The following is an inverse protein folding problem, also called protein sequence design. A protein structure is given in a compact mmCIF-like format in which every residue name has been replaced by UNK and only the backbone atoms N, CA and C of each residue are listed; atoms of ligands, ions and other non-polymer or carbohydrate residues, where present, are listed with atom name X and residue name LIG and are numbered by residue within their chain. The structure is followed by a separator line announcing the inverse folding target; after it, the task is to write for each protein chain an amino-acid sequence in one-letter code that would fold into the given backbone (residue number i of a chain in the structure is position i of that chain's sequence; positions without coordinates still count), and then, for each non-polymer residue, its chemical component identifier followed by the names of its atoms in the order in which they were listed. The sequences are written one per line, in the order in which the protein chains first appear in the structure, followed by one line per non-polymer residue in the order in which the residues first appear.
data_IF_166154393715
#
_entry.id   IF_166154393715
#
_cell.length_a   1.000
_cell.length_b   1.000
_cell.length_c   1.000
_cell.angle_alpha   90.00
_cell.angle_beta   90.00
_cell.angle_gamma   90.00
#
_symmetry.space_group_name_H-M   'P 1'
#
loop_
_entity.id
_entity.type
_entity.pdbx_description
1 polymer ?
#
# COMPACT_ATOMS: atom_id res chain seq x y z
N UNK A 1 -29.31 22.44 -57.42
CA UNK A 1 -30.25 23.78 -56.75
C UNK A 1 -30.99 23.29 -55.42
N UNK A 2 -30.54 24.09 -53.99
CA UNK A 2 -31.24 24.11 -53.21
C UNK A 2 -31.30 22.47 -52.41
N UNK A 3 -30.84 23.02 -50.83
CA UNK A 3 -30.32 24.00 -49.86
C UNK A 3 -30.71 22.72 -48.12
N UNK A 4 -29.66 23.10 -47.34
CA UNK A 4 -29.35 23.08 -46.25
C UNK A 4 -31.35 22.54 -45.20
N UNK A 5 -30.93 21.58 -44.21
CA UNK A 5 -31.04 22.31 -42.44
C UNK A 5 -30.54 21.09 -41.95
N UNK A 6 -30.09 20.98 -41.06
CA UNK A 6 -29.45 19.65 -39.95
C UNK A 6 -30.47 19.80 -38.60
N UNK A 7 -30.25 18.90 -37.94
CA UNK A 7 -30.73 18.74 -36.17
C UNK A 7 -29.71 18.25 -35.94
N UNK A 8 -28.96 18.58 -34.56
CA UNK A 8 -28.17 17.87 -33.33
C UNK A 8 -29.20 17.05 -32.69
N UNK A 9 -28.53 16.26 -32.18
CA UNK A 9 -29.15 15.33 -30.96
C UNK A 9 -28.13 15.91 -30.10
N UNK A 10 -28.43 16.64 -28.81
CA UNK A 10 -27.73 16.54 -27.59
C UNK A 10 -28.35 15.73 -26.57
N UNK A 11 -27.49 14.53 -26.24
CA UNK A 11 -27.72 13.60 -25.19
C UNK A 11 -26.56 13.85 -24.11
N UNK A 12 -26.82 14.78 -22.94
CA UNK A 12 -26.90 15.52 -22.08
C UNK A 12 -26.32 14.70 -21.02
N UNK A 13 -25.17 13.93 -20.73
CA UNK A 13 -24.53 13.10 -20.12
C UNK A 13 -24.88 13.35 -18.91
N UNK A 14 -24.86 12.21 -17.72
CA UNK A 14 -24.95 11.51 -16.05
C UNK A 14 -23.78 12.32 -15.52
N UNK A 15 -22.94 12.81 -16.53
CA UNK A 15 -21.55 13.84 -15.61
C UNK A 15 -21.80 14.86 -15.01
N UNK A 16 -22.98 15.44 -15.27
CA UNK A 16 -23.26 16.82 -14.36
C UNK A 16 -24.31 16.56 -13.13
N UNK A 17 -24.63 15.33 -12.74
CA UNK A 17 -25.21 15.51 -11.62
C UNK A 17 -24.47 15.27 -10.46
N UNK A 18 -22.96 14.66 -10.56
CA UNK A 18 -22.16 14.35 -9.61
C UNK A 18 -21.57 15.65 -9.39
N UNK A 19 -21.04 16.79 -10.12
CA UNK A 19 -20.35 17.85 -9.91
C UNK A 19 -21.04 18.68 -9.35
N UNK A 20 -22.54 18.64 -8.83
CA UNK A 20 -23.35 19.56 -7.39
C UNK A 20 -22.86 19.28 -6.48
N UNK A 21 -23.46 17.78 -6.01
CA UNK A 21 -23.21 17.16 -4.87
C UNK A 21 -21.54 17.05 -3.65
N UNK A 22 -20.27 17.20 -4.57
CA UNK A 22 -19.15 17.47 -4.14
C UNK A 22 -18.88 19.41 -3.38
N UNK A 23 -19.65 19.96 -4.00
CA UNK A 23 -19.51 21.89 -3.56
C UNK A 23 -19.72 21.84 -2.06
N UNK A 24 -20.35 21.40 -0.73
CA UNK A 24 -20.82 21.76 -0.23
C UNK A 24 -20.38 21.16 1.46
N UNK A 25 -19.14 20.68 1.20
CA UNK A 25 -17.88 20.41 2.29
C UNK A 25 -16.92 20.99 2.77
N UNK A 26 -16.49 21.95 2.15
CA UNK A 26 -15.53 23.23 2.97
C UNK A 26 -15.94 24.05 3.31
N UNK A 27 -16.54 24.31 4.51
CA UNK A 27 -16.50 25.37 5.14
C UNK A 27 -16.75 24.85 6.55
N UNK A 28 -15.55 25.16 7.84
CA UNK A 28 -15.66 25.82 8.89
C UNK A 28 -14.89 24.92 9.95
N UNK A 29 -13.23 25.76 9.88
CA UNK A 29 -12.80 25.74 11.05
C UNK A 29 -11.19 27.12 10.92
N UNK A 30 -11.60 28.09 11.11
CA UNK A 30 -11.25 29.44 11.16
C UNK A 30 -11.05 29.32 12.58
N UNK A 31 -9.31 29.15 12.89
CA UNK A 31 -9.54 29.32 14.12
C UNK A 31 -8.73 30.54 14.91
N UNK A 32 -9.11 31.14 15.65
CA UNK A 32 -9.23 32.22 16.29
C UNK A 32 -7.89 32.14 17.28
N UNK A 33 -7.25 33.09 17.38
CA UNK A 33 -6.02 33.35 18.56
C UNK A 33 -6.34 34.45 19.73
N UNK A 34 -6.56 34.52 20.54
CA UNK A 34 -6.70 35.51 21.39
C UNK A 34 -6.35 34.64 22.94
N UNK A 35 -5.20 35.73 23.45
CA UNK A 35 -4.65 35.05 24.83
C UNK A 35 -5.24 36.54 25.86
N UNK A 36 -5.78 36.67 27.16
CA UNK A 36 -5.42 37.29 27.72
C UNK A 36 -5.00 36.91 29.29
N UNK A 37 -4.19 37.79 29.70
CA UNK A 37 -3.61 37.54 31.52
C UNK A 37 -4.54 37.58 32.70
N UNK A 38 -4.26 36.99 33.62
CA UNK A 38 -4.02 36.61 34.72
C UNK A 38 -5.48 37.25 36.08
N UNK A 39 -5.59 36.55 37.10
CA UNK A 39 -6.02 37.18 37.97
C UNK A 39 -6.14 35.93 38.91
N UNK A 40 -5.48 36.27 40.18
CA UNK A 40 -5.34 35.37 40.77
C UNK A 40 -6.90 35.43 42.21
N UNK A 41 -7.09 34.33 42.70
CA UNK A 41 -7.83 34.92 43.92
C UNK A 41 -8.37 33.10 44.42
N UNK A 42 -7.63 32.66 45.93
CA UNK A 42 -9.08 32.56 47.24
C UNK A 42 -8.69 30.87 47.29
N UNK A 43 -8.63 30.73 48.43
CA UNK A 43 -8.59 28.81 48.69
C UNK A 43 -10.30 28.62 49.33
N UNK A 44 -11.06 27.74 48.99
CA UNK A 44 -12.22 27.14 50.06
C UNK A 44 -11.95 25.69 49.85
N UNK A 45 -11.41 24.90 50.36
CA UNK A 45 -11.77 23.52 51.13
C UNK A 45 -13.12 22.74 51.03
N UNK A 46 -12.90 21.72 50.31
CA UNK A 46 -14.21 21.32 50.25
C UNK A 46 -13.81 19.57 50.04
N UNK A 47 -14.00 18.83 51.61
CA UNK A 47 -14.29 17.46 51.98
C UNK A 47 -15.52 16.70 51.20
N UNK A 48 -14.86 16.14 50.22
CA UNK A 48 -15.99 14.92 49.57
C UNK A 48 -15.42 13.65 49.71
N UNK A 49 -15.22 12.55 50.58
CA UNK A 49 -15.45 11.24 50.71
C UNK A 49 -16.83 10.47 50.11
N UNK A 50 -16.66 9.76 48.56
CA UNK A 50 -17.43 8.72 48.52
C UNK A 50 -16.94 8.46 47.24
N UNK A 51 -16.81 6.93 47.23
CA UNK A 51 -17.33 5.81 46.69
C UNK A 51 -15.62 5.45 46.16
N UNK A 52 -14.67 4.23 45.98
CA UNK A 52 -13.63 3.92 45.50
C UNK A 52 -14.65 2.73 44.95
N UNK A 53 -14.98 2.58 43.64
CA UNK A 53 -15.61 1.68 42.60
C UNK A 53 -14.02 0.79 42.42
N UNK A 54 -14.51 -0.88 42.72
CA UNK A 54 -13.25 -1.60 42.64
C UNK A 54 -12.88 -1.48 40.90
N UNK A 55 -11.57 -0.87 40.40
CA UNK A 55 -11.36 -0.91 39.08
C UNK A 55 -11.36 -2.36 39.00
N UNK A 56 -12.02 -3.13 38.14
CA UNK A 56 -11.91 -4.30 37.32
C UNK A 56 -10.77 -4.31 36.51
N UNK A 57 -9.09 -4.41 37.03
CA UNK A 57 -7.99 -4.69 36.14
C UNK A 57 -8.37 -6.18 35.68
N UNK A 58 -9.06 -5.95 34.51
CA UNK A 58 -8.93 -6.67 33.66
C UNK A 58 -7.63 -6.58 33.33
N UNK A 59 -6.79 -7.87 33.67
CA UNK A 59 -5.34 -7.91 33.14
C UNK A 59 -5.52 -8.39 31.92
N UNK A 60 -4.93 -7.51 30.99
CA UNK A 60 -4.91 -7.76 29.21
C UNK A 60 -4.11 -9.04 29.40
N UNK A 61 -4.05 -10.28 29.11
CA UNK A 61 -3.47 -11.57 28.63
C UNK A 61 -2.46 -10.91 27.78
N UNK A 62 -1.43 -10.21 27.97
CA UNK A 62 -0.53 -10.31 27.00
C UNK A 62 -0.27 -11.12 26.09
N UNK A 63 -0.73 -11.51 25.03
CA UNK A 63 -0.32 -11.92 24.34
C UNK A 63 0.86 -12.36 24.21
N UNK A 64 1.55 -13.86 24.22
CA UNK A 64 2.58 -14.05 24.24
C UNK A 64 3.60 -13.62 23.11
N UNK A 65 4.48 -12.95 22.72
CA UNK A 65 5.10 -12.02 22.07
C UNK A 65 5.97 -13.77 20.80
N UNK A 66 5.31 -13.14 19.67
CA UNK A 66 5.53 -14.45 18.45
C UNK A 66 7.36 -14.89 18.30
N UNK A 67 7.16 -16.00 18.39
CA UNK A 67 8.97 -16.01 18.13
C UNK A 67 9.34 -15.12 16.94
N UNK A 68 10.72 -14.63 16.60
CA UNK A 68 10.83 -14.11 15.81
C UNK A 68 11.74 -14.90 14.74
N UNK A 69 11.73 -15.97 14.12
CA UNK A 69 12.55 -16.75 13.42
C UNK A 69 11.94 -16.35 12.10
N UNK A 70 13.28 -16.16 11.17
CA UNK A 70 13.59 -15.29 9.80
C UNK A 70 13.83 -16.79 9.23
N UNK A 71 12.89 -16.70 8.16
CA UNK A 71 13.16 -17.73 7.04
C UNK A 71 14.64 -17.39 6.50
N UNK A 72 14.86 -18.55 5.90
CA UNK A 72 16.12 -18.56 5.10
C UNK A 72 16.26 -17.99 3.77
N UNK A 73 16.93 -17.01 3.06
CA UNK A 73 17.36 -16.95 1.97
C UNK A 73 16.63 -17.63 0.87
N UNK A 74 16.98 -19.22 1.24
CA UNK A 74 16.52 -20.19 0.03
C UNK A 74 14.71 -20.21 0.62
N UNK A 75 14.28 -20.23 1.36
CA UNK A 75 13.26 -20.72 1.50
C UNK A 75 11.99 -19.00 1.12
N UNK A 76 12.65 -18.23 1.14
CA UNK A 76 12.49 -16.68 0.34
C UNK A 76 11.93 -16.89 -0.81
N UNK A 77 13.30 -17.31 -1.74
CA UNK A 77 13.54 -17.81 -2.74
C UNK A 77 12.25 -19.00 -3.29
N UNK A 78 11.82 -19.50 -2.89
CA UNK A 78 10.92 -20.64 -3.46
C UNK A 78 9.61 -20.01 -3.76
N UNK A 79 9.03 -18.68 -2.34
CA UNK A 79 8.40 -18.07 -2.31
C UNK A 79 7.94 -16.95 -3.77
N UNK A 80 9.41 -16.34 -4.31
CA UNK A 80 9.39 -15.47 -4.95
C UNK A 80 9.60 -15.78 -6.26
N UNK A 81 10.67 -16.77 -6.24
CA UNK A 81 11.33 -16.78 -7.70
C UNK A 81 10.66 -17.24 -8.87
N UNK A 82 10.21 -16.76 -9.57
CA UNK A 82 9.60 -17.12 -11.01
C UNK A 82 8.16 -16.58 -10.81
N UNK A 83 8.18 -16.06 -10.00
CA UNK A 83 6.28 -15.83 -9.98
C UNK A 83 6.36 -13.68 -10.12
N UNK A 84 4.76 -13.42 -10.18
CA UNK A 84 4.53 -12.51 -10.47
C UNK A 84 3.50 -12.35 -9.18
N UNK A 85 4.32 -10.99 -8.71
CA UNK A 85 2.97 -10.51 -7.85
C UNK A 85 1.94 -9.64 -8.47
N UNK A 86 0.50 -9.71 -8.49
CA UNK A 86 -0.60 -8.88 -8.71
C UNK A 86 -0.59 -8.12 -7.80
N UNK A 87 -1.24 -6.82 -8.02
CA UNK A 87 -1.77 -5.77 -7.21
C UNK A 87 -2.66 -5.38 -8.56
N UNK A 88 -4.04 -4.51 -7.36
CA UNK A 88 -5.12 -4.09 -8.26
C UNK A 88 -4.83 -3.13 -9.64
N UNK A 89 -3.59 -2.69 -9.48
CA UNK A 89 -3.39 -2.02 -10.46
C UNK A 89 -1.75 -1.88 -11.51
N UNK A 90 -1.50 -3.06 -11.05
CA UNK A 90 -0.22 -3.82 -11.59
C UNK A 90 0.02 -4.95 -11.09
N UNK A 91 1.87 -4.97 -11.47
CA UNK A 91 2.19 -6.05 -10.91
C UNK A 91 4.11 -6.81 -10.94
N UNK A 92 4.30 -7.27 -10.51
CA UNK A 92 6.19 -7.39 -10.39
C UNK A 92 6.62 -8.56 -10.31
N UNK A 93 7.14 -9.12 -11.89
CA UNK A 93 7.96 -10.57 -12.14
C UNK A 93 9.19 -10.44 -11.28
N UNK A 94 9.21 -11.45 -10.49
CA UNK A 94 10.53 -11.44 -10.15
C UNK A 94 11.39 -12.80 -10.64
N UNK A 95 12.02 -12.19 -11.42
CA UNK A 95 12.88 -13.29 -12.45
C UNK A 95 14.10 -14.55 -11.75
N UNK A 96 14.26 -15.51 -11.85
CA UNK A 96 15.25 -16.34 -11.73
C UNK A 96 16.44 -15.99 -11.62
N UNK A 97 16.87 -14.91 -12.18
CA UNK A 97 18.16 -14.46 -12.57
C UNK A 97 18.21 -13.30 -11.69
N UNK A 98 17.82 -12.87 -10.78
CA UNK A 98 16.94 -11.52 -9.90
C UNK A 98 16.51 -10.50 -10.80
N UNK A 99 15.98 -10.41 -12.05
CA UNK A 99 15.83 -9.24 -12.55
C UNK A 99 14.51 -9.05 -12.02
N UNK A 100 13.61 -8.00 -11.72
CA UNK A 100 12.63 -7.11 -10.91
C UNK A 100 12.07 -6.69 -12.15
N UNK A 101 11.19 -6.77 -12.84
CA UNK A 101 10.31 -5.85 -13.98
C UNK A 101 8.91 -5.43 -13.07
N UNK A 102 8.52 -4.59 -12.76
CA UNK A 102 7.67 -3.77 -12.48
C UNK A 102 6.51 -3.16 -13.48
N UNK A 103 5.05 -3.34 -13.31
CA UNK A 103 4.61 -1.82 -13.95
C UNK A 103 3.39 -1.12 -13.33
N UNK A 104 2.85 -0.46 -13.28
CA UNK A 104 1.05 0.40 -13.00
C UNK A 104 0.41 0.70 -13.46
N UNK A 105 -0.64 0.40 -13.59
CA UNK A 105 -1.64 0.96 -14.48
C UNK A 105 -2.41 2.30 -13.90
N UNK A 106 -1.62 3.82 -13.91
CA UNK A 106 -1.86 4.83 -13.91
C UNK A 106 -2.86 5.25 -14.94
N UNK A 107 -4.20 5.78 -14.39
CA UNK A 107 -5.24 5.92 -15.92
C UNK A 107 -4.43 6.76 -16.77
N UNK A 108 -3.45 7.80 -15.98
CA UNK A 108 -2.93 8.74 -16.99
C UNK A 108 -1.64 9.00 -16.91
N UNK A 109 -1.05 8.28 -16.30
CA UNK A 109 0.28 8.31 -16.07
C UNK A 109 1.23 6.24 -15.63
N UNK A 110 0.97 5.61 -17.03
CA UNK A 110 1.40 4.68 -16.78
C UNK A 110 3.10 4.45 -16.47
N UNK A 111 3.69 3.69 -15.19
CA UNK A 111 4.96 3.65 -15.08
C UNK A 111 5.56 2.54 -15.59
N UNK A 112 6.89 1.85 -15.58
CA UNK A 112 7.12 0.88 -15.40
C UNK A 112 8.77 0.87 -14.52
N UNK A 113 8.81 -0.51 -13.52
CA UNK A 113 9.97 -0.49 -13.34
C UNK A 113 10.72 -1.51 -13.01
N UNK A 114 12.06 -0.95 -13.34
CA UNK A 114 13.18 -2.06 -13.75
C UNK A 114 14.49 -2.12 -12.70
N UNK A 115 14.84 -3.27 -12.50
CA UNK A 115 15.87 -3.92 -11.40
C UNK A 115 15.89 -5.12 -11.16
N UNK A 116 16.55 -5.45 -9.62
CA UNK A 116 16.22 -6.64 -9.29
C UNK A 116 15.68 -6.95 -7.88
N UNK A 117 16.17 -8.34 -7.58
CA UNK A 117 15.03 -7.84 -6.09
C UNK A 117 16.29 -9.41 -5.37
N UNK A 118 16.56 -9.27 -4.31
CA UNK A 118 17.31 -10.01 -3.07
C UNK A 118 16.53 -10.94 -2.06
N UNK A 119 17.15 -11.46 -1.73
CA UNK A 119 16.91 -12.23 -0.46
C UNK A 119 17.79 -12.64 0.80
N UNK A 120 17.72 -12.16 1.88
CA UNK A 120 18.92 -12.36 2.96
C UNK A 120 18.20 -13.30 3.82
N UNK A 121 19.70 -14.40 4.57
CA UNK A 121 19.31 -15.57 5.73
C UNK A 121 18.79 -14.79 6.94
N UNK A 122 18.16 -13.62 7.13
CA UNK A 122 17.19 -13.05 8.17
C UNK A 122 15.80 -12.18 7.91
N UNK A 123 15.96 -13.24 6.64
CA UNK A 123 14.01 -13.36 6.27
C UNK A 123 13.47 -12.01 5.36
N UNK A 124 14.72 -11.12 4.95
CA UNK A 124 14.41 -10.35 4.47
C UNK A 124 13.90 -10.21 2.88
N UNK A 125 13.25 -9.92 2.21
CA UNK A 125 12.92 -10.00 0.41
C UNK A 125 13.47 -8.40 0.35
N UNK A 126 14.34 -7.54 -0.46
CA UNK A 126 13.79 -6.26 -0.64
C UNK A 126 14.01 -5.99 -2.31
N UNK A 127 13.14 -5.12 -2.93
CA UNK A 127 13.56 -4.89 -4.28
C UNK A 127 13.69 -3.60 -4.44
N UNK A 128 14.60 -3.21 -5.50
CA UNK A 128 15.47 -2.73 -5.99
C UNK A 128 14.91 -2.05 -7.33
N UNK A 129 14.14 -1.00 -7.48
CA UNK A 129 13.78 -0.20 -8.85
C UNK A 129 13.95 0.90 -9.10
N UNK A 130 14.58 0.80 -10.47
CA UNK A 130 14.02 2.47 -10.96
C UNK A 130 12.83 2.28 -11.61
N UNK A 131 12.55 3.71 -11.06
CA UNK A 131 10.81 4.11 -11.83
C UNK A 131 10.97 4.93 -12.96
N UNK A 132 10.41 4.68 -14.37
CA UNK A 132 10.64 5.69 -14.97
C UNK A 132 8.84 5.74 -15.53
N UNK A 133 8.36 7.18 -15.92
CA UNK A 133 6.93 7.31 -16.76
C UNK A 133 7.90 8.03 -18.17
N UNK A 134 6.58 8.50 -18.93
CA UNK A 134 6.36 9.97 -19.65
C UNK A 134 7.22 10.82 -19.43
N UNK A 135 6.78 10.93 -18.02
CA UNK A 135 7.12 12.76 -17.13
C UNK A 135 8.38 12.64 -15.87
N UNK A 136 8.70 11.60 -15.70
CA UNK A 136 9.78 11.25 -14.58
C UNK A 136 10.64 10.10 -14.34
N UNK A 137 11.91 9.83 -14.30
CA UNK A 137 12.95 8.84 -13.48
C UNK A 137 13.40 8.83 -12.65
N UNK A 138 13.12 8.33 -12.37
CA UNK A 138 14.17 7.65 -10.72
C UNK A 138 15.35 7.21 -10.62
N UNK A 139 16.36 7.31 -9.66
CA UNK A 139 17.39 6.49 -9.09
C UNK A 139 16.53 5.45 -8.23
N UNK A 140 17.62 4.20 -8.65
CA UNK A 140 17.05 2.87 -8.25
C UNK A 140 16.64 3.15 -6.81
N UNK A 141 15.18 2.76 -6.31
CA UNK A 141 14.84 2.96 -4.95
C UNK A 141 14.77 1.53 -3.94
N UNK A 142 15.12 1.10 -2.89
CA UNK A 142 15.25 -0.07 -2.53
C UNK A 142 13.53 -0.12 -1.69
N UNK A 143 12.86 -1.49 -1.66
CA UNK A 143 12.04 -1.43 -0.69
C UNK A 143 12.27 -3.00 -0.07
N UNK A 144 12.34 -3.29 0.92
CA UNK A 144 12.30 -4.28 1.90
C UNK A 144 10.97 -5.04 2.30
N UNK A 145 11.02 -5.41 2.66
CA UNK A 145 10.03 -6.53 3.40
C UNK A 145 10.45 -7.87 3.95
N UNK A 146 10.46 -7.61 5.68
CA UNK A 146 11.10 -8.69 6.90
C UNK A 146 9.97 -9.89 6.74
N UNK A 147 10.11 -10.76 7.21
CA UNK A 147 9.60 -12.19 7.26
C UNK A 147 9.85 -12.61 8.49
N UNK A 148 8.82 -13.20 9.24
CA UNK A 148 8.81 -14.81 10.32
C UNK A 148 8.37 -15.74 10.40
N UNK A 149 8.65 -16.56 11.21
CA UNK A 149 7.50 -18.19 10.90
C UNK A 149 7.54 -18.51 12.44
N UNK A 150 6.20 -18.48 12.40
CA UNK A 150 4.96 -18.79 13.47
C UNK A 150 4.61 -20.51 13.00
N UNK A 151 4.60 -21.45 13.49
CA UNK A 151 3.70 -22.57 13.56
C UNK A 151 3.41 -23.13 12.19
N UNK A 152 4.79 -22.96 11.46
CA UNK A 152 4.79 -22.68 9.82
C UNK A 152 3.65 -21.43 9.20
N UNK A 153 2.98 -20.88 9.51
CA UNK A 153 2.52 -19.31 9.10
C UNK A 153 4.10 -18.56 8.89
N UNK A 154 3.89 -17.81 7.88
CA UNK A 154 4.69 -17.18 7.80
C UNK A 154 3.79 -15.70 7.25
N UNK A 155 4.54 -14.51 8.34
CA UNK A 155 3.91 -13.48 8.27
C UNK A 155 5.25 -12.40 7.65
N UNK A 156 4.62 -11.34 7.07
CA UNK A 156 5.25 -10.06 6.30
C UNK A 156 4.91 -9.00 6.66
N UNK A 157 5.93 -8.22 7.30
CA UNK A 157 5.96 -6.74 6.89
C UNK A 157 6.62 -5.67 6.18
N UNK A 158 6.41 -4.50 5.46
CA UNK A 158 7.06 -3.66 4.90
C UNK A 158 7.97 -2.78 5.93
N UNK A 159 9.36 -2.75 5.66
CA UNK A 159 10.15 -2.44 6.32
C UNK A 159 9.93 -0.74 6.31
N UNK A 160 10.73 0.37 7.11
CA UNK A 160 11.31 -0.24 8.73
C UNK A 160 9.66 -0.29 9.48
N UNK A 161 8.72 0.06 9.12
CA UNK A 161 7.68 0.48 10.33
C UNK A 161 6.38 -0.10 10.08
N UNK A 162 6.22 -0.98 9.11
CA UNK A 162 5.02 -1.28 8.62
C UNK A 162 4.49 -2.98 9.45
N UNK A 163 3.08 -2.64 10.06
CA UNK A 163 2.95 -3.70 10.52
C UNK A 163 2.70 -5.20 9.78
N UNK A 164 2.85 -6.38 10.99
CA UNK A 164 3.02 -7.90 10.29
C UNK A 164 1.45 -8.02 10.01
N UNK A 165 1.60 -8.70 9.02
CA UNK A 165 0.58 -9.66 8.43
C UNK A 165 0.66 -10.77 7.83
N UNK A 166 -0.20 -11.68 7.70
CA UNK A 166 -0.24 -13.25 7.78
C UNK A 166 0.26 -12.95 5.78
N UNK A 167 1.52 -13.78 5.47
CA UNK A 167 1.58 -13.85 4.29
C UNK A 167 1.03 -15.17 3.94
N UNK A 168 1.32 -16.09 4.25
CA UNK A 168 1.04 -17.27 4.09
C UNK A 168 0.69 -18.20 5.36
N UNK A 169 0.08 -18.90 4.96
CA UNK A 169 -0.92 -19.91 6.77
C UNK A 169 -0.04 -20.97 5.93
N UNK A 170 0.19 -21.86 7.35
CA UNK A 170 1.09 -23.39 7.07
C UNK A 170 -0.45 -24.28 6.02
N UNK A 171 -1.07 -23.88 6.53
CA UNK A 171 -2.56 -24.40 5.52
C UNK A 171 -2.78 -23.55 4.37
N UNK A 172 -2.99 -24.09 2.94
CA UNK A 172 -3.33 -22.87 1.94
C UNK A 172 -5.00 -21.80 2.81
N UNK A 173 -4.21 -20.91 2.86
CA UNK A 173 -6.00 -20.42 3.03
C UNK A 173 -6.27 -19.04 1.38
N UNK A 174 -7.34 -18.77 0.85
CA UNK A 174 -7.53 -17.94 -0.13
C UNK A 174 -6.84 -16.62 0.24
N UNK A 175 -7.19 -16.05 1.46
CA UNK A 175 -6.65 -15.12 1.94
C UNK A 175 -5.29 -14.69 1.81
N UNK A 176 -4.57 -15.50 1.95
CA UNK A 176 -3.10 -15.43 1.90
C UNK A 176 -2.73 -14.13 0.94
N UNK A 177 -1.69 -13.27 1.50
CA UNK A 177 -0.97 -12.52 0.35
C UNK A 177 0.04 -12.97 -0.86
N UNK A 178 0.39 -14.10 -0.39
CA UNK A 178 1.18 -15.32 -1.61
C UNK A 178 -0.03 -15.60 -2.52
N UNK A 179 -1.56 -15.81 -2.52
CA UNK A 179 -2.20 -16.24 -3.43
C UNK A 179 -2.00 -15.18 -4.93
N UNK A 180 -1.81 -13.93 -4.16
CA UNK A 180 -1.86 -12.92 -5.23
C UNK A 180 -0.13 -13.26 -6.06
N UNK A 181 0.23 -14.56 -6.31
CA UNK A 181 1.79 -14.60 -6.59
C UNK A 181 1.24 -16.06 -7.73
N UNK A 182 1.75 -15.11 -9.02
CA UNK A 182 1.24 -16.29 -10.22
C UNK A 182 2.64 -16.87 -10.90
N UNK A 183 2.67 -18.07 -10.80
CA UNK A 183 3.98 -18.72 -11.38
C UNK A 183 4.43 -18.42 -12.66
N UNK A 184 5.38 -18.00 -13.16
CA UNK A 184 5.76 -17.77 -14.27
C UNK A 184 5.71 -15.76 -14.49
N UNK A 185 6.01 -15.46 -15.67
CA UNK A 185 6.02 -13.82 -15.71
C UNK A 185 4.86 -13.61 -16.73
N UNK A 186 3.17 -14.16 -16.10
CA UNK A 186 2.14 -13.93 -16.17
C UNK A 186 1.72 -11.82 -17.04
N UNK A 187 2.57 -11.50 -16.16
CA UNK A 187 2.24 -9.57 -16.55
C UNK A 187 2.69 -8.91 -17.59
N UNK A 188 4.11 -9.78 -18.38
CA UNK A 188 5.10 -9.76 -19.16
C UNK A 188 4.68 -8.74 -20.21
N UNK A 189 3.54 -9.31 -20.91
CA UNK A 189 3.10 -8.48 -22.32
C UNK A 189 2.44 -6.52 -21.64
N UNK A 190 2.24 -7.14 -20.22
CA UNK A 190 1.83 -5.48 -19.83
C UNK A 190 3.04 -4.50 -19.57
N UNK A 191 3.57 -4.82 -18.71
CA UNK A 191 5.12 -4.80 -19.02
C UNK A 191 5.24 -3.90 -19.94
N UNK A 192 5.21 -5.00 -21.16
CA UNK A 192 6.06 -4.57 -22.30
C UNK A 192 5.23 -3.13 -23.15
N UNK A 193 3.87 -3.68 -22.96
CA UNK A 193 2.94 -2.59 -23.53
C UNK A 193 3.01 -1.10 -22.72
N UNK A 194 3.29 -1.01 -21.57
CA UNK A 194 3.69 -0.15 -20.95
C UNK A 194 4.94 0.58 -20.58
N UNK A 195 6.20 -0.24 -20.73
CA UNK A 195 7.35 0.03 -21.47
C UNK A 195 7.09 0.85 -23.19
N UNK A 196 6.71 0.28 -23.79
CA UNK A 196 6.66 1.16 -24.93
C UNK A 196 5.82 2.54 -25.55
N UNK A 197 4.57 2.12 -24.70
CA UNK A 197 4.23 3.68 -24.60
C UNK A 197 4.66 4.78 -23.99
N UNK A 198 5.77 3.96 -22.57
CA UNK A 198 6.74 5.10 -22.06
C UNK A 198 8.02 5.77 -23.67
N UNK A 199 8.66 4.52 -24.06
CA UNK A 199 9.76 5.28 -24.84
C UNK A 199 8.91 5.66 -25.94
N UNK A 200 7.95 5.59 -26.20
CA UNK A 200 7.46 6.12 -27.87
C UNK A 200 7.41 7.74 -27.92
N UNK A 201 8.10 8.23 -26.98
CA UNK A 201 8.02 9.84 -26.90
C UNK A 201 9.71 10.61 -26.75
N UNK A 202 10.87 9.74 -27.28
CA UNK A 202 11.85 10.05 -27.33
C UNK A 202 12.04 10.98 -28.43
#
# INVERSE_FOLDING_TARGET
MCTRIGTTAEATSASERSRLELSRADRLARGGWLVPLLVACGQLAFSGAAGAAPAKTGAAVEAAAKPDIAPTAFELQLLYADRTWNWKNGAAYFGMDRRLHAWTKGEDSPAVGEGRWLVTEKGKMCMELAWRSKTYSTKPQRTCYSHRVDKGNIEQRKDPDGTWYDFKHAKDDPADEHQKFEAGNTKGAQFEAARKLIDTKS
#
